data_IF_187967359669
#
_entry.id   IF_187967359669
#
_cell.length_a   1.000
_cell.length_b   1.000
_cell.length_c   1.000
_cell.angle_alpha   90.00
_cell.angle_beta   90.00
_cell.angle_gamma   90.00
#
_symmetry.space_group_name_H-M   'P 1'
#
loop_
_entity.id
_entity.type
_entity.pdbx_description
1 polymer ?
#
# COMPACT_ATOMS: atom_id res chain seq x y z
N UNK A 1 39.83 52.03 -15.47
CA UNK A 1 39.43 51.14 -16.06
C UNK A 1 39.54 49.70 -14.75
N UNK A 2 38.25 50.10 -13.80
CA UNK A 2 38.65 48.99 -12.81
C UNK A 2 37.20 47.85 -12.29
N UNK A 3 36.33 48.12 -13.10
CA UNK A 3 34.50 47.22 -12.96
C UNK A 3 34.35 46.57 -12.73
N UNK A 4 35.19 45.60 -13.18
CA UNK A 4 35.47 44.30 -14.18
C UNK A 4 34.92 42.95 -12.56
N UNK A 5 36.61 43.28 -11.70
CA UNK A 5 36.34 42.51 -10.65
C UNK A 5 35.54 42.87 -9.56
N UNK A 6 34.43 43.67 -9.56
CA UNK A 6 33.01 44.06 -8.84
C UNK A 6 31.97 42.92 -9.16
N UNK A 7 31.96 43.18 -10.52
CA UNK A 7 30.80 42.49 -11.52
C UNK A 7 31.09 40.97 -11.49
N UNK A 8 32.08 40.53 -11.68
CA UNK A 8 32.43 38.73 -11.46
C UNK A 8 32.26 38.50 -9.80
N UNK A 9 32.54 39.32 -9.17
CA UNK A 9 32.41 38.75 -7.64
C UNK A 9 30.61 38.67 -7.01
N UNK A 10 29.68 39.85 -7.94
CA UNK A 10 28.57 39.95 -7.71
C UNK A 10 28.02 39.08 -8.47
N UNK A 11 28.05 38.55 -9.81
CA UNK A 11 27.38 37.34 -10.40
C UNK A 11 27.46 36.16 -9.85
N UNK A 12 28.92 35.71 -8.94
CA UNK A 12 29.07 34.43 -8.67
C UNK A 12 27.80 34.27 -7.25
N UNK A 13 27.99 35.75 -6.05
CA UNK A 13 27.13 36.05 -5.58
C UNK A 13 26.09 35.49 -5.52
N UNK A 14 25.35 35.75 -6.57
CA UNK A 14 24.13 35.83 -7.23
C UNK A 14 23.70 34.63 -7.53
N UNK A 15 24.65 33.73 -8.36
CA UNK A 15 24.62 32.03 -8.82
C UNK A 15 24.46 31.36 -7.42
N UNK A 16 25.60 31.96 -6.84
CA UNK A 16 25.51 30.96 -5.21
C UNK A 16 24.09 31.64 -4.32
N UNK A 17 23.34 32.63 -4.38
CA UNK A 17 22.33 32.53 -3.91
C UNK A 17 21.06 32.01 -4.56
N UNK A 18 21.14 31.99 -5.73
CA UNK A 18 20.15 31.37 -6.74
C UNK A 18 20.37 29.32 -6.38
N UNK A 19 21.63 28.81 -6.46
CA UNK A 19 21.66 27.62 -6.04
C UNK A 19 21.11 27.33 -5.07
N UNK A 20 21.35 28.31 -3.87
CA UNK A 20 21.17 28.31 -2.17
C UNK A 20 19.39 28.18 -2.36
N UNK A 21 18.68 28.82 -3.20
CA UNK A 21 17.04 29.08 -2.87
C UNK A 21 16.29 28.33 -3.49
N UNK A 22 17.25 27.16 -4.49
CA UNK A 22 16.61 26.13 -5.45
C UNK A 22 16.62 24.78 -4.43
N UNK A 23 17.43 24.91 -3.15
CA UNK A 23 17.60 23.48 -2.08
C UNK A 23 16.29 23.79 -1.07
N UNK A 24 15.51 24.89 -1.26
CA UNK A 24 14.30 24.74 -0.98
C UNK A 24 13.16 23.97 -2.05
N UNK A 25 13.43 22.25 -1.44
CA UNK A 25 13.06 20.84 -2.59
C UNK A 25 12.00 20.74 -2.40
N UNK A 26 11.36 20.91 -3.77
CA UNK A 26 9.48 20.29 -3.08
C UNK A 26 9.75 19.03 -2.43
N UNK A 27 8.58 19.07 -1.66
CA UNK A 27 8.42 17.66 -0.77
C UNK A 27 7.00 16.97 -0.98
N UNK A 28 6.37 15.89 -1.35
CA UNK A 28 5.34 15.06 -2.02
C UNK A 28 5.11 14.46 -0.28
N UNK A 29 4.39 14.61 0.12
CA UNK A 29 3.60 13.74 1.44
C UNK A 29 2.64 12.92 1.11
N UNK A 30 2.80 11.91 1.18
CA UNK A 30 1.83 10.75 1.30
C UNK A 30 1.31 10.08 2.23
N UNK A 31 -0.02 10.16 2.35
CA UNK A 31 -0.81 9.75 3.64
C UNK A 31 -2.02 9.25 2.96
N UNK A 32 -2.43 7.88 4.17
CA UNK A 32 -3.68 7.41 3.75
C UNK A 32 -4.02 7.19 5.21
N UNK A 33 -5.68 6.91 5.84
CA UNK A 33 -6.24 6.81 6.89
C UNK A 33 -7.55 5.77 6.51
N UNK A 34 -7.02 4.67 7.44
CA UNK A 34 -8.14 3.50 7.39
C UNK A 34 -9.04 3.97 8.64
N UNK A 35 -10.53 3.84 8.19
CA UNK A 35 -11.48 4.08 9.06
C UNK A 35 -12.51 2.58 9.16
N UNK A 36 -13.08 1.92 10.08
CA UNK A 36 -13.74 1.11 10.30
C UNK A 36 -15.39 1.42 10.44
N UNK A 37 -16.89 0.88 10.29
CA UNK A 37 -17.86 0.33 11.02
C UNK A 37 -18.18 -0.48 11.46
N UNK A 38 -18.03 -0.72 12.60
CA UNK A 38 -17.89 0.02 13.55
C UNK A 38 -15.95 0.04 13.97
N UNK A 39 -15.90 1.32 14.82
CA UNK A 39 -14.36 1.83 15.07
C UNK A 39 -13.82 1.07 15.75
N UNK A 40 -12.47 0.76 16.15
CA UNK A 40 -11.65 0.13 16.63
C UNK A 40 -10.86 -1.20 16.23
N UNK A 41 -11.30 -1.61 14.91
CA UNK A 41 -10.67 -2.71 14.22
C UNK A 41 -9.11 -2.43 14.13
N UNK A 42 -8.33 -3.73 14.77
CA UNK A 42 -7.25 -3.40 13.88
C UNK A 42 -6.62 -3.71 12.82
N UNK A 43 -6.15 -2.89 12.26
CA UNK A 43 -5.40 -2.95 11.07
C UNK A 43 -4.27 -3.36 11.07
N UNK A 44 -3.83 -4.48 10.03
CA UNK A 44 -2.72 -4.84 9.55
C UNK A 44 -2.47 -4.84 7.89
N UNK A 45 -1.40 -3.94 7.85
CA UNK A 45 -1.42 -3.21 6.11
C UNK A 45 0.23 -4.23 5.89
N UNK A 46 0.10 -4.91 4.97
CA UNK A 46 1.26 -5.76 4.22
C UNK A 46 1.93 -6.39 5.16
N UNK A 47 1.31 -7.11 5.92
CA UNK A 47 1.44 -7.76 7.18
C UNK A 47 2.44 -7.40 8.23
N UNK A 48 2.20 -5.99 8.40
CA UNK A 48 2.30 -5.01 9.82
C UNK A 48 1.28 -4.44 10.05
N UNK A 49 1.24 -4.46 11.50
CA UNK A 49 0.43 -4.45 12.57
C UNK A 49 0.53 -2.58 12.41
N UNK A 50 0.01 -1.84 12.08
CA UNK A 50 -0.68 -0.23 12.36
C UNK A 50 -1.36 0.17 13.73
N UNK A 51 -2.30 -0.51 14.21
CA UNK A 51 -2.88 -0.34 15.44
C UNK A 51 -4.70 -0.02 15.28
N UNK A 52 -5.31 0.46 16.31
CA UNK A 52 -6.87 0.45 16.02
C UNK A 52 -7.06 1.52 15.13
N UNK A 53 -7.76 1.37 14.40
CA UNK A 53 -9.04 2.22 13.56
C UNK A 53 -9.50 2.90 14.22
N UNK A 54 -9.84 4.47 13.77
CA UNK A 54 -8.92 5.52 12.60
C UNK A 54 -7.61 5.44 12.97
N UNK A 55 -7.06 4.75 11.79
CA UNK A 55 -5.35 5.12 11.88
C UNK A 55 -4.97 5.26 10.88
N UNK A 56 -3.60 6.16 11.02
CA UNK A 56 -3.33 6.42 9.36
C UNK A 56 -1.39 6.19 9.57
N UNK A 57 -1.36 6.27 8.33
CA UNK A 57 -0.31 5.60 7.81
C UNK A 57 0.62 6.83 6.27
N UNK A 58 1.49 7.30 6.50
CA UNK A 58 2.65 7.43 5.56
C UNK A 58 3.12 6.34 4.45
N UNK A 59 3.31 7.03 3.09
CA UNK A 59 3.86 5.69 2.76
C UNK A 59 4.61 6.14 1.47
N UNK A 60 5.90 5.81 1.06
CA UNK A 60 6.47 5.94 0.14
C UNK A 60 6.29 5.78 -1.25
N UNK A 61 5.55 4.60 -1.79
CA UNK A 61 5.65 4.29 -3.23
C UNK A 61 3.65 4.00 -3.60
N UNK A 62 3.63 4.28 -4.63
CA UNK A 62 1.93 3.61 -5.07
C UNK A 62 2.17 2.16 -5.22
N UNK A 63 0.90 1.70 -5.38
CA UNK A 63 0.26 -0.03 -5.39
C UNK A 63 -0.24 -0.39 -4.98
N UNK A 64 -0.76 -1.75 -4.70
CA UNK A 64 -1.76 -2.16 -4.18
C UNK A 64 -1.55 -2.54 -2.24
N UNK A 65 -1.76 -2.49 -1.53
CA UNK A 65 -1.72 -2.40 -0.16
C UNK A 65 -3.12 -3.78 0.13
N UNK A 66 -2.44 -4.92 0.52
CA UNK A 66 -3.20 -5.94 1.53
C UNK A 66 -3.41 -5.22 2.64
N UNK A 67 -4.75 -5.17 3.15
CA UNK A 67 -5.13 -4.71 4.14
C UNK A 67 -5.97 -5.65 4.66
N UNK A 68 -5.46 -6.13 6.24
CA UNK A 68 -6.44 -6.67 6.71
C UNK A 68 -7.11 -6.37 8.21
N UNK A 69 -8.25 -6.58 8.42
CA UNK A 69 -8.87 -5.94 9.27
C UNK A 69 -9.83 -6.65 10.33
N UNK A 70 -9.78 -6.96 11.38
CA UNK A 70 -9.67 -7.72 12.39
C UNK A 70 -10.60 -7.05 13.99
N UNK A 71 -11.70 -7.22 14.19
CA UNK A 71 -12.57 -7.12 15.23
C UNK A 71 -12.82 -8.23 16.04
N UNK A 72 -13.12 -7.97 17.61
CA UNK A 72 -14.01 -8.64 17.98
C UNK A 72 -15.26 -9.00 17.66
N UNK A 73 -15.76 -9.71 17.56
CA UNK A 73 -17.29 -10.44 17.27
C UNK A 73 -17.24 -10.39 15.56
N UNK A 74 -16.47 -9.49 14.63
CA UNK A 74 -16.72 -9.53 13.67
C UNK A 74 -15.73 -10.39 12.74
N UNK A 75 -16.10 -10.59 11.37
CA UNK A 75 -15.84 -11.83 10.10
C UNK A 75 -14.50 -10.55 10.00
N UNK A 76 -12.86 -11.48 9.60
CA UNK A 76 -11.61 -11.21 9.43
C UNK A 76 -12.00 -10.75 7.87
N UNK A 77 -11.44 -9.77 7.47
CA UNK A 77 -11.90 -9.13 6.24
C UNK A 77 -10.45 -8.64 5.53
N UNK A 78 -10.02 -9.55 4.73
CA UNK A 78 -8.22 -9.48 3.73
C UNK A 78 -9.24 -8.31 2.78
N UNK A 79 -8.30 -7.55 2.53
CA UNK A 79 -9.14 -6.43 1.32
C UNK A 79 -7.45 -6.13 0.54
N UNK A 80 -7.71 -6.44 -0.64
CA UNK A 80 -6.39 -5.69 -1.74
C UNK A 80 -7.40 -4.10 -2.08
N UNK A 81 -6.57 -2.92 -1.48
CA UNK A 81 -6.69 -1.54 -1.54
C UNK A 81 -5.84 -1.12 -2.62
N UNK A 82 -6.11 -0.90 -4.22
CA UNK A 82 -5.47 -0.11 -4.58
C UNK A 82 -4.55 1.17 -4.53
N UNK A 83 -4.03 2.16 -4.91
CA UNK A 83 -3.77 2.88 -4.48
C UNK A 83 -2.45 3.53 -5.72
N UNK A 84 -3.63 3.89 -6.57
CA UNK A 84 -3.08 4.76 -7.87
C UNK A 84 -2.29 5.91 -7.77
N UNK A 85 -1.10 6.07 -8.27
CA UNK A 85 -0.52 6.86 -8.41
C UNK A 85 -1.05 8.22 -9.02
N UNK A 86 -1.15 9.63 -8.60
CA UNK A 86 -1.60 10.46 -9.70
C UNK A 86 -0.88 11.21 -10.38
N UNK A 87 -1.07 11.83 -11.57
CA UNK A 87 -0.41 12.22 -12.61
C UNK A 87 0.72 12.87 -12.79
N UNK A 88 1.18 12.98 -11.76
CA UNK A 88 2.03 13.82 -11.58
C UNK A 88 3.65 13.49 -10.39
N UNK A 89 3.08 12.13 -10.04
CA UNK A 89 3.69 11.45 -9.00
C UNK A 89 4.12 9.83 -10.44
N UNK A 90 4.75 10.47 -11.44
CA UNK A 90 5.40 9.01 -12.10
C UNK A 90 6.74 9.09 -11.75
N UNK A 91 7.72 7.99 -12.52
CA UNK A 91 8.79 8.09 -12.81
C UNK A 91 9.29 9.52 -13.68
N UNK A 92 8.95 9.67 -14.52
CA UNK A 92 9.17 11.20 -15.28
C UNK A 92 9.16 12.55 -14.42
N UNK A 93 8.02 12.83 -14.35
CA UNK A 93 7.29 13.89 -13.84
C UNK A 93 7.36 14.00 -11.85
N UNK A 94 7.96 12.96 -10.93
CA UNK A 94 8.39 12.78 -9.49
C UNK A 94 9.33 14.08 -10.05
N UNK A 95 10.62 13.49 -10.37
CA UNK A 95 11.46 14.17 -10.54
C UNK A 95 12.01 16.02 -10.49
N UNK A 96 10.78 15.82 -11.88
CA UNK A 96 10.30 17.85 -11.71
C UNK A 96 9.79 18.22 -10.14
N UNK A 97 9.12 17.61 -9.79
CA UNK A 97 7.82 17.79 -8.92
C UNK A 97 8.76 17.69 -7.53
N UNK A 98 9.57 17.12 -7.29
CA UNK A 98 10.10 17.04 -6.26
C UNK A 98 11.48 17.72 -6.02
N UNK A 99 12.05 18.23 -7.22
CA UNK A 99 13.16 18.81 -7.25
C UNK A 99 13.53 20.49 -7.60
N UNK A 100 11.90 20.64 -8.58
CA UNK A 100 12.30 22.30 -9.19
C UNK A 100 11.12 22.93 -8.64
N UNK A 101 9.69 22.04 -8.26
CA UNK A 101 8.35 22.95 -8.10
C UNK A 101 8.99 23.06 -6.00
N UNK A 102 9.30 24.68 -5.88
CA UNK A 102 9.15 25.00 -4.26
C UNK A 102 7.74 24.58 -3.86
N UNK A 103 6.92 23.82 -3.80
CA UNK A 103 5.45 23.55 -3.66
C UNK A 103 5.52 22.04 -2.37
N UNK A 104 4.70 22.16 -2.24
CA UNK A 104 4.36 20.99 -0.85
C UNK A 104 3.26 19.96 -1.57
N UNK A 105 3.21 19.10 -2.54
CA UNK A 105 2.45 18.09 -3.37
C UNK A 105 1.52 17.09 -2.22
N UNK A 106 0.93 17.03 -1.31
CA UNK A 106 0.24 16.20 -0.39
C UNK A 106 -1.24 15.55 -0.96
N UNK A 107 -1.05 14.03 -0.70
CA UNK A 107 -1.72 12.71 -1.47
C UNK A 107 -2.59 12.57 0.35
N UNK A 108 -3.30 13.00 0.38
CA UNK A 108 -4.09 12.66 1.74
C UNK A 108 -5.37 11.56 1.57
N UNK A 109 -5.30 10.31 1.48
CA UNK A 109 -6.38 9.85 1.66
C UNK A 109 -7.35 8.49 2.33
N UNK A 110 -8.78 8.91 2.31
CA UNK A 110 -9.34 8.22 3.02
C UNK A 110 -9.97 6.75 2.29
N UNK A 111 -10.01 5.93 3.19
CA UNK A 111 -10.70 4.83 3.35
C UNK A 111 -11.65 4.26 4.43
N UNK A 112 -12.48 3.82 3.92
CA UNK A 112 -13.56 3.42 5.04
C UNK A 112 -14.30 2.13 4.52
N UNK A 113 -14.04 1.29 5.17
CA UNK A 113 -14.77 -0.23 5.68
C UNK A 113 -16.04 -0.48 6.42
N UNK A 114 -16.86 -1.24 6.17
CA UNK A 114 -17.98 -1.89 7.13
C UNK A 114 -17.50 -3.61 7.14
N UNK A 115 -17.43 -3.53 8.58
CA UNK A 115 -17.38 -4.61 9.09
C UNK A 115 -18.36 -5.89 9.23
N UNK A 116 -17.84 -6.79 8.71
CA UNK A 116 -19.87 -7.60 8.65
C UNK A 116 -19.63 -8.63 10.25
N UNK A 117 -20.14 -8.66 11.25
CA UNK A 117 -20.46 -9.42 12.34
C UNK A 117 -20.37 -10.82 12.01
N UNK A 118 -19.27 -11.43 12.76
CA UNK A 118 -19.07 -12.98 12.60
C UNK A 118 -20.50 -13.78 13.29
N UNK A 119 -20.77 -14.33 12.23
CA UNK A 119 -21.80 -15.96 12.42
C UNK A 119 -21.11 -16.76 13.05
N UNK A 120 -22.05 -17.55 14.09
CA UNK A 120 -20.94 -18.73 14.80
C UNK A 120 -22.16 -19.63 13.79
N UNK A 121 -21.54 -20.66 12.95
CA UNK A 121 -22.32 -21.79 12.22
C UNK A 121 -23.13 -22.32 13.08
N UNK A 122 -24.48 -23.20 13.29
CA UNK A 122 -25.06 -23.98 13.60
C UNK A 122 -24.37 -25.47 14.05
N UNK A 123 -24.05 -25.85 14.88
CA UNK A 123 -23.60 -27.33 15.36
C UNK A 123 -23.82 -28.31 14.11
N UNK A 124 -24.94 -28.72 13.41
CA UNK A 124 -24.80 -29.53 12.73
C UNK A 124 -24.26 -29.12 11.52
N UNK A 125 -24.59 -27.67 10.90
CA UNK A 125 -23.17 -27.24 9.73
C UNK A 125 -22.18 -28.02 9.91
N UNK A 126 -21.50 -27.71 11.08
CA UNK A 126 -20.42 -27.78 11.92
C UNK A 126 -19.81 -29.46 11.32
N UNK A 127 -20.91 -30.30 11.98
CA UNK A 127 -21.22 -31.75 11.84
C UNK A 127 -20.84 -32.09 10.46
N UNK A 128 -21.63 -31.67 9.20
CA UNK A 128 -21.81 -31.93 8.46
C UNK A 128 -20.32 -31.49 7.53
N UNK A 129 -20.23 -30.34 7.84
CA UNK A 129 -18.70 -29.70 7.24
C UNK A 129 -17.79 -30.99 7.27
N UNK A 130 -17.52 -31.37 8.37
CA UNK A 130 -16.39 -32.66 9.36
C UNK A 130 -16.34 -33.80 8.56
N UNK A 131 -17.76 -34.12 8.24
CA UNK A 131 -17.98 -35.66 7.81
C UNK A 131 -17.99 -35.39 5.96
N UNK A 132 -17.60 -34.13 5.47
CA UNK A 132 -17.81 -34.35 4.15
C UNK A 132 -16.04 -33.87 3.60
N UNK A 133 -15.16 -33.22 4.73
CA UNK A 133 -13.75 -33.22 4.81
C UNK A 133 -13.66 -34.58 5.50
N UNK A 134 -14.00 -35.26 5.73
CA UNK A 134 -13.16 -36.93 6.33
C UNK A 134 -13.56 -38.03 5.00
N UNK A 135 -14.86 -37.71 4.32
CA UNK A 135 -15.40 -37.90 2.83
C UNK A 135 -14.18 -38.18 1.89
N UNK A 136 -14.19 -36.85 1.94
CA UNK A 136 -12.97 -35.77 1.07
C UNK A 136 -11.65 -36.84 0.70
N UNK A 137 -10.71 -36.86 2.08
CA UNK A 137 -9.74 -37.31 2.62
C UNK A 137 -9.66 -38.72 2.44
N UNK A 138 -10.91 -39.55 2.73
CA UNK A 138 -11.00 -41.09 2.14
C UNK A 138 -10.50 -41.58 0.40
N UNK A 139 -11.10 -40.16 -0.19
CA UNK A 139 -11.30 -40.47 -1.72
C UNK A 139 -9.60 -40.32 -1.90
N UNK A 140 -9.58 -41.25 -3.09
CA UNK A 140 -8.01 -42.02 -3.17
C UNK A 140 -7.69 -40.51 -4.22
N UNK A 141 -6.37 -40.09 -4.08
CA UNK A 141 -5.92 -38.38 -5.61
C UNK A 141 -6.63 -38.83 -6.40
N UNK A 142 -6.85 -37.81 -7.36
CA UNK A 142 -7.04 -38.08 -8.75
C UNK A 142 -5.42 -38.43 -9.45
N UNK A 143 -5.39 -39.29 -10.54
CA UNK A 143 -4.47 -40.29 -11.14
C UNK A 143 -3.46 -38.97 -11.26
N UNK A 144 -2.45 -38.82 -11.60
CA UNK A 144 -1.51 -38.07 -11.96
C UNK A 144 -1.27 -38.21 -13.49
N UNK A 145 -1.79 -37.02 -14.31
CA UNK A 145 -2.08 -36.96 -15.63
C UNK A 145 -0.95 -37.05 -16.36
N UNK A 146 -0.54 -38.21 -16.53
CA UNK A 146 0.45 -38.91 -17.48
C UNK A 146 0.72 -38.44 -18.84
N UNK A 147 1.96 -37.35 -18.86
CA UNK A 147 2.10 -37.57 -20.15
C UNK A 147 2.96 -38.08 -21.52
N UNK A 148 3.14 -37.73 -22.63
CA UNK A 148 3.57 -38.47 -23.49
C UNK A 148 4.52 -39.15 -23.18
N UNK A 149 5.48 -39.02 -22.80
CA UNK A 149 6.87 -38.89 -22.28
C UNK A 149 6.84 -40.35 -21.00
N UNK A 150 5.71 -40.68 -20.75
CA UNK A 150 5.95 -42.23 -19.50
C UNK A 150 6.40 -43.06 -19.91
N UNK A 151 6.64 -43.41 -21.15
CA UNK A 151 7.05 -44.53 -21.63
C UNK A 151 8.56 -44.44 -22.07
N UNK A 152 8.94 -43.51 -21.75
CA UNK A 152 10.18 -42.98 -22.02
C UNK A 152 11.39 -43.10 -20.91
N UNK A 153 10.50 -43.09 -19.38
CA UNK A 153 11.00 -43.84 -18.18
C UNK A 153 11.62 -42.33 -17.70
N UNK A 154 11.41 -41.19 -17.84
CA UNK A 154 10.60 -40.18 -17.02
C UNK A 154 9.74 -39.60 -16.04
#
# INVERSE_FOLDING_TARGET
MVRHERQGRRAVLAMMLAGLCSLSAGCVERRYTLRTNPPGALAIVNGEEIGPTPVSRSFTYYGDREITLIKDGYQTQPIIQPIRAPWWDNLLTEFFTENFIPYTFRDEREFTYNLTPATVPPTNELVDRAQNLRTQALTPPKPRRQGLLKYLGF
#
